data_IF_180356647034
#
_entry.id   IF_180356647034
#
_cell.length_a   1.000
_cell.length_b   1.000
_cell.length_c   1.000
_cell.angle_alpha   90.00
_cell.angle_beta   90.00
_cell.angle_gamma   90.00
#
_symmetry.space_group_name_H-M   'P 1'
#
loop_
_entity.id
_entity.type
_entity.pdbx_description
1 polymer ?
#
# COMPACT_ATOMS: atom_id res chain seq x y z
N UNK A 1 -6.31 15.49 25.87
CA UNK A 1 -6.17 15.32 25.42
C UNK A 1 -7.33 14.42 24.08
N UNK A 2 -7.15 14.70 22.93
CA UNK A 2 -8.22 14.59 21.59
C UNK A 2 -8.63 12.96 21.45
N UNK A 3 -9.64 12.48 22.07
CA UNK A 3 -9.78 10.79 21.68
C UNK A 3 -9.86 10.78 20.14
N UNK A 4 -9.09 9.63 20.01
CA UNK A 4 -8.84 9.52 18.18
C UNK A 4 -10.08 9.03 17.96
N UNK A 5 -10.58 9.50 16.75
CA UNK A 5 -12.01 8.69 16.12
C UNK A 5 -11.64 7.64 15.14
N UNK A 6 -12.16 6.33 15.70
CA UNK A 6 -11.30 5.37 15.27
C UNK A 6 -13.24 4.13 14.41
N UNK A 7 -13.72 5.51 14.11
CA UNK A 7 -14.12 5.16 12.82
C UNK A 7 -13.75 4.69 11.99
N UNK A 8 -14.26 3.26 11.18
CA UNK A 8 -13.89 2.08 10.18
C UNK A 8 -13.82 3.17 8.69
N UNK A 9 -12.93 3.45 8.27
CA UNK A 9 -12.04 3.40 7.29
C UNK A 9 -13.41 2.51 6.00
N UNK A 10 -14.22 3.68 5.31
CA UNK A 10 -15.10 2.65 4.15
C UNK A 10 -13.89 2.46 3.18
N UNK A 11 -13.69 1.52 2.52
CA UNK A 11 -13.18 0.93 1.31
C UNK A 11 -13.60 1.62 0.24
N UNK A 12 -12.82 2.09 -0.74
CA UNK A 12 -13.28 3.34 -1.96
C UNK A 12 -12.92 2.08 -2.86
N UNK A 13 -13.91 2.06 -3.99
CA UNK A 13 -13.56 1.60 -4.87
C UNK A 13 -12.78 2.37 -6.15
N UNK A 14 -11.46 2.11 -6.90
CA UNK A 14 -10.63 2.55 -7.64
C UNK A 14 -11.67 3.34 -8.53
N UNK A 15 -12.48 2.63 -9.25
CA UNK A 15 -13.81 3.62 -10.22
C UNK A 15 -14.44 4.60 -9.39
N UNK A 16 -14.36 4.61 -8.01
CA UNK A 16 -15.24 5.66 -7.37
C UNK A 16 -14.01 6.75 -7.58
N UNK A 17 -12.75 6.31 -7.55
CA UNK A 17 -11.92 7.73 -7.25
C UNK A 17 -11.69 9.12 -8.33
N UNK A 18 -11.45 9.75 -8.08
CA UNK A 18 -11.30 10.92 -8.96
C UNK A 18 -9.94 11.00 -10.37
N UNK A 19 -10.00 11.09 -10.90
CA UNK A 19 -8.80 10.79 -12.21
C UNK A 19 -7.32 11.27 -11.84
N UNK A 20 -6.77 12.25 -10.97
CA UNK A 20 -5.81 12.46 -10.18
C UNK A 20 -5.21 11.27 -10.01
N UNK A 21 -6.45 10.52 -8.65
CA UNK A 21 -6.16 9.20 -7.80
C UNK A 21 -5.58 8.90 -8.58
N UNK A 22 -6.68 8.16 -9.64
CA UNK A 22 -6.32 6.88 -10.23
C UNK A 22 -5.15 6.98 -10.92
N UNK A 23 -4.41 7.97 -11.17
CA UNK A 23 -3.58 8.14 -12.03
C UNK A 23 -2.26 8.03 -10.63
N UNK A 24 -2.30 8.90 -9.60
CA UNK A 24 -1.64 8.62 -8.08
C UNK A 24 -1.16 7.27 -7.89
N UNK A 25 -2.60 6.07 -7.92
CA UNK A 25 -2.58 4.89 -7.55
C UNK A 25 -1.63 3.94 -8.40
N UNK A 26 -2.35 3.88 -9.93
CA UNK A 26 -1.52 3.62 -11.04
C UNK A 26 0.31 3.72 -10.84
N UNK A 27 0.20 4.86 -10.65
CA UNK A 27 2.03 5.08 -10.66
C UNK A 27 2.71 4.82 -9.36
N UNK A 28 1.70 4.57 -8.62
CA UNK A 28 2.42 4.02 -6.78
C UNK A 28 2.19 2.41 -7.17
N UNK A 29 1.44 1.64 -7.69
CA UNK A 29 1.21 0.09 -8.20
C UNK A 29 2.07 -0.32 -8.90
N UNK A 30 3.14 0.71 -9.76
CA UNK A 30 4.29 0.72 -10.55
C UNK A 30 5.22 0.54 -9.95
N UNK A 31 5.38 1.48 -9.33
CA UNK A 31 6.77 1.41 -7.99
C UNK A 31 6.56 0.48 -7.50
N UNK A 32 5.90 -0.16 -6.52
CA UNK A 32 5.72 -1.09 -6.03
C UNK A 32 5.72 -2.76 -6.47
N UNK A 33 5.58 -2.55 -7.70
CA UNK A 33 6.04 -3.67 -8.54
C UNK A 33 7.81 -3.85 -8.73
N UNK A 34 7.98 -2.49 -9.32
CA UNK A 34 8.89 -2.76 -9.50
C UNK A 34 10.20 -2.99 -8.14
N UNK A 35 9.85 -2.11 -6.99
CA UNK A 35 10.34 -2.86 -5.46
C UNK A 35 10.11 -4.42 -5.43
N UNK A 36 9.09 -4.80 -5.40
CA UNK A 36 9.12 -6.15 -5.32
C UNK A 36 9.81 -6.76 -6.16
N UNK A 37 10.17 -7.09 -7.64
CA UNK A 37 11.08 -7.29 -8.54
C UNK A 37 12.69 -7.10 -8.13
N UNK A 38 12.98 -6.29 -7.73
CA UNK A 38 14.05 -6.24 -7.46
C UNK A 38 14.70 -6.51 -5.93
N UNK A 39 13.52 -6.65 -4.49
CA UNK A 39 13.72 -7.18 -3.73
C UNK A 39 13.77 -9.13 -3.90
N UNK A 40 13.02 -9.60 -4.81
CA UNK A 40 12.89 -11.04 -5.01
C UNK A 40 14.10 -11.05 -6.60
N UNK A 41 14.56 -10.48 -7.07
CA UNK A 41 16.33 -10.69 -7.56
C UNK A 41 17.12 -10.83 -6.60
N UNK A 42 17.26 -9.65 -5.59
CA UNK A 42 18.29 -9.91 -4.28
C UNK A 42 17.81 -10.60 -3.22
N UNK A 43 16.77 -11.79 -3.27
CA UNK A 43 16.59 -12.64 -2.22
C UNK A 43 16.38 -12.03 -0.92
N UNK A 44 15.96 -10.35 -0.75
CA UNK A 44 15.27 -9.89 -0.24
C UNK A 44 13.89 -9.73 0.24
N UNK A 45 13.29 -9.46 1.63
CA UNK A 45 12.02 -9.62 2.06
C UNK A 45 11.51 -7.70 1.99
N UNK A 46 10.33 -8.05 1.99
CA UNK A 46 9.45 -6.57 1.68
C UNK A 46 8.74 -6.53 2.97
N UNK A 47 8.79 -4.92 4.02
CA UNK A 47 8.42 -4.68 5.08
C UNK A 47 6.72 -4.14 4.60
N UNK A 48 5.90 -4.57 4.72
CA UNK A 48 4.68 -4.33 4.74
C UNK A 48 3.98 -3.81 6.17
N UNK A 49 2.48 -2.79 5.90
CA UNK A 49 2.02 -2.68 6.69
C UNK A 49 0.58 -3.84 6.97
N UNK A 50 0.74 -4.35 7.63
CA UNK A 50 -0.45 -5.58 8.17
C UNK A 50 -1.13 -5.74 9.21
N UNK A 51 -2.34 -5.37 8.90
CA UNK A 51 -3.34 -5.58 10.27
C UNK A 51 -2.90 -4.53 11.86
N UNK A 52 -2.48 -3.53 11.43
CA UNK A 52 -1.77 -2.42 12.21
C UNK A 52 -0.98 -2.70 13.18
N UNK A 53 0.28 -3.46 12.41
CA UNK A 53 1.76 -3.84 12.21
C UNK A 53 2.46 -4.13 11.37
N UNK A 54 4.36 -4.05 11.38
CA UNK A 54 4.91 -3.78 10.16
C UNK A 54 5.46 -4.98 10.42
N UNK A 55 5.34 -5.69 9.00
CA UNK A 55 5.61 -7.37 8.99
C UNK A 55 6.65 -7.32 7.75
N UNK A 56 7.39 -7.96 7.89
CA UNK A 56 8.01 -8.67 6.96
C UNK A 56 7.79 -9.81 6.31
N UNK A 57 7.46 -9.70 5.07
CA UNK A 57 6.76 -10.77 3.81
C UNK A 57 7.94 -10.95 2.71
N UNK A 58 8.23 -12.61 2.36
CA UNK A 58 8.50 -12.48 1.23
C UNK A 58 8.03 -11.84 -0.25
N UNK A 59 9.55 -11.42 -0.84
CA UNK A 59 9.33 -10.35 -2.41
C UNK A 59 8.50 -10.75 -3.66
#
# INVERSE_FOLDING_TARGET
MIAPRTEPLKHQKESELPEFARLALRAHKRAARKLRAEHRKLGLPIIVWKNGRVVEEPA
#
